data_IF_148799608687
#
_entry.id   IF_148799608687
#
_cell.length_a   1.000
_cell.length_b   1.000
_cell.length_c   1.000
_cell.angle_alpha   90.00
_cell.angle_beta   90.00
_cell.angle_gamma   90.00
#
_symmetry.space_group_name_H-M   'P 1'
#
loop_
_entity.id
_entity.type
_entity.pdbx_description
1 polymer ?
#
# COMPACT_ATOMS: atom_id res chain seq x y z
N UNK A 1 4.98 -23.69 -14.11
CA UNK A 1 3.71 -23.24 -14.07
C UNK A 1 3.36 -21.87 -15.13
N UNK A 2 3.01 -21.57 -15.57
CA UNK A 2 3.03 -19.84 -16.48
C UNK A 2 2.54 -19.30 -15.11
N UNK A 3 2.60 -17.93 -14.23
CA UNK A 3 2.42 -17.57 -13.64
C UNK A 3 1.48 -16.79 -14.45
N UNK A 4 0.20 -16.23 -13.94
CA UNK A 4 -0.59 -15.28 -14.87
C UNK A 4 -1.22 -14.28 -14.01
N UNK A 5 -0.52 -13.24 -13.83
CA UNK A 5 -0.67 -12.47 -12.34
C UNK A 5 -2.36 -11.90 -12.51
N UNK A 6 -2.29 -11.28 -13.90
CA UNK A 6 -3.77 -10.63 -14.11
C UNK A 6 -4.94 -11.26 -14.13
N UNK A 7 -4.97 -12.63 -13.78
CA UNK A 7 -5.80 -13.87 -13.21
C UNK A 7 -5.48 -13.78 -11.64
N UNK A 8 -4.93 -13.47 -10.54
CA UNK A 8 -4.65 -13.87 -9.33
C UNK A 8 -5.64 -12.35 -8.96
N UNK A 9 -6.81 -13.15 -8.10
CA UNK A 9 -7.62 -12.36 -6.62
C UNK A 9 -6.67 -12.26 -5.38
N UNK A 10 -6.16 -10.71 -5.47
CA UNK A 10 -5.38 -10.69 -4.56
C UNK A 10 -6.24 -9.92 -3.06
N UNK A 11 -6.06 -10.96 -2.24
CA UNK A 11 -6.71 -10.60 -0.64
C UNK A 11 -5.52 -10.17 0.60
N UNK A 12 -5.70 -9.46 1.66
CA UNK A 12 -5.47 -9.57 2.48
C UNK A 12 -6.09 -10.42 3.89
N UNK A 13 -7.31 -10.24 3.79
CA UNK A 13 -7.91 -11.43 4.79
C UNK A 13 -9.25 -11.81 4.17
N UNK A 14 -10.12 -12.77 4.19
CA UNK A 14 -11.17 -13.08 4.57
C UNK A 14 -11.92 -13.74 5.43
N UNK A 15 -13.74 -13.71 5.02
CA UNK A 15 -13.80 -14.54 6.10
C UNK A 15 -13.54 -15.96 7.07
N UNK A 16 -12.79 -16.88 6.28
CA UNK A 16 -12.16 -17.87 6.84
C UNK A 16 -11.22 -17.73 7.41
N UNK A 17 -10.48 -16.57 7.62
CA UNK A 17 -8.68 -16.18 7.72
C UNK A 17 -8.92 -15.48 8.46
N UNK A 18 -10.32 -14.61 8.83
CA UNK A 18 -10.57 -14.12 10.41
C UNK A 18 -10.20 -14.34 11.64
N UNK A 19 -10.30 -14.21 12.97
CA UNK A 19 -10.14 -14.75 14.40
C UNK A 19 -11.13 -15.78 14.45
N UNK A 20 -10.79 -16.84 14.85
CA UNK A 20 -11.70 -17.81 15.24
C UNK A 20 -12.29 -18.67 14.63
N UNK A 21 -11.66 -18.03 12.96
CA UNK A 21 -12.34 -19.33 12.03
C UNK A 21 -12.02 -20.16 10.98
N UNK A 22 -11.96 -21.15 10.70
CA UNK A 22 -11.54 -22.64 10.16
C UNK A 22 -10.19 -22.24 9.46
N UNK A 23 -9.86 -21.22 9.12
CA UNK A 23 -8.93 -21.33 8.30
C UNK A 23 -7.77 -19.95 8.50
N UNK A 24 -7.67 -19.76 9.97
CA UNK A 24 -7.28 -18.53 11.01
C UNK A 24 -5.71 -18.21 10.14
N UNK A 25 -5.28 -17.21 9.73
CA UNK A 25 -3.94 -16.74 9.26
C UNK A 25 -3.99 -14.90 9.37
N UNK A 26 -4.59 -14.60 10.21
CA UNK A 26 -4.54 -13.02 10.57
C UNK A 26 -3.52 -12.44 10.05
N UNK A 27 -3.35 -11.29 9.23
CA UNK A 27 -2.12 -10.23 8.83
C UNK A 27 -2.14 -9.44 10.22
N UNK A 28 -1.11 -9.23 10.75
CA UNK A 28 -1.15 -8.29 12.03
C UNK A 28 -1.79 -6.79 11.73
N UNK A 29 -2.04 -6.48 12.43
CA UNK A 29 -2.87 -5.05 12.02
C UNK A 29 -2.16 -4.47 11.78
N UNK A 30 -0.65 -4.00 12.22
CA UNK A 30 -0.10 -2.86 12.10
C UNK A 30 0.96 -2.78 10.67
N UNK A 31 0.73 -4.19 10.22
CA UNK A 31 1.17 -4.89 8.82
C UNK A 31 0.13 -4.62 7.42
N UNK A 32 -1.46 -4.55 8.23
CA UNK A 32 -2.42 -4.29 6.81
C UNK A 32 -2.31 -3.62 6.32
N UNK A 33 -2.26 -2.23 6.88
CA UNK A 33 -1.85 -1.05 5.71
C UNK A 33 -1.14 -0.96 4.38
N UNK A 34 0.39 -1.91 4.89
CA UNK A 34 1.65 -2.39 3.96
C UNK A 34 1.09 -3.25 3.10
N UNK A 35 0.19 -4.69 3.52
CA UNK A 35 -1.13 -5.24 2.90
C UNK A 35 -1.68 -4.85 1.55
N UNK A 36 -2.24 -4.04 2.20
CA UNK A 36 -3.10 -3.41 1.00
C UNK A 36 -2.52 -2.30 0.42
N UNK A 37 -1.84 -1.69 0.65
CA UNK A 37 -0.81 -0.85 -0.40
C UNK A 37 -0.59 -1.79 -1.55
N UNK A 38 -0.22 -3.14 -1.58
CA UNK A 38 0.68 -4.06 -2.62
C UNK A 38 -0.10 -4.63 -3.07
N UNK A 39 -1.54 -4.50 -2.57
CA UNK A 39 -3.15 -5.42 -3.73
C UNK A 39 -3.08 -4.45 -4.52
N UNK A 40 -3.24 -3.15 -3.83
CA UNK A 40 -3.79 -1.88 -4.49
C UNK A 40 -3.45 -1.18 -5.21
N UNK A 41 -2.18 -0.91 -4.76
CA UNK A 41 -1.31 0.23 -6.04
C UNK A 41 0.08 -0.81 -7.06
N UNK A 42 0.09 -1.96 -7.13
CA UNK A 42 0.64 -2.34 -8.07
C UNK A 42 -0.06 -3.01 -9.34
N UNK A 43 0.65 -3.06 -10.15
CA UNK A 43 -0.03 -2.99 -11.65
C UNK A 43 -0.68 -4.52 -11.77
N UNK A 44 -0.02 -5.65 -11.33
CA UNK A 44 -0.53 -6.62 -11.18
C UNK A 44 -1.50 -7.43 -10.52
N UNK A 45 -2.79 -8.10 -10.57
CA UNK A 45 -3.74 -9.00 -9.89
C UNK A 45 -4.75 -7.80 -9.95
N UNK A 46 -6.22 -8.29 -9.28
CA UNK A 46 -7.35 -7.70 -8.98
C UNK A 46 -7.21 -7.75 -7.63
N UNK A 47 -7.84 -6.75 -6.82
CA UNK A 47 -7.45 -6.78 -5.49
C UNK A 47 -8.71 -6.87 -4.83
N UNK A 48 -9.00 -7.57 -4.17
CA UNK A 48 -10.29 -7.81 -3.66
C UNK A 48 -9.99 -7.17 -1.87
N UNK A 49 -10.94 -6.28 -1.47
CA UNK A 49 -11.32 -5.51 -0.16
C UNK A 49 -12.06 -6.68 1.04
N UNK A 50 -11.18 -6.60 2.07
CA UNK A 50 -12.33 -7.42 3.01
C UNK A 50 -13.41 -6.53 3.75
N UNK A 51 -14.11 -6.55 3.71
CA UNK A 51 -15.02 -5.72 4.02
C UNK A 51 -14.76 -5.13 5.48
N UNK A 52 -15.27 -6.07 6.59
CA UNK A 52 -14.38 -5.46 7.89
C UNK A 52 -12.69 -4.60 7.76
N UNK A 53 -12.48 -4.85 7.27
CA UNK A 53 -10.79 -3.77 7.28
C UNK A 53 -11.43 -2.49 6.99
N UNK A 54 -12.48 -2.27 6.33
CA UNK A 54 -13.40 -1.00 5.24
C UNK A 54 -13.53 -0.53 6.42
N UNK A 55 -14.48 -1.36 7.38
CA UNK A 55 -15.89 -0.40 7.96
C UNK A 55 -15.34 -0.44 9.00
N UNK A 56 -14.72 -2.07 9.93
CA UNK A 56 -14.67 -2.51 11.16
C UNK A 56 -15.98 -3.80 11.08
N UNK A 57 -15.60 -4.53 12.16
CA UNK A 57 -16.99 -5.23 12.52
C UNK A 57 -16.48 -5.91 14.23
N UNK A 58 -17.60 -6.64 14.68
CA UNK A 58 -17.74 -6.53 16.06
C UNK A 58 -18.84 -8.30 16.26
N UNK A 59 -18.16 -8.57 16.68
CA UNK A 59 -18.86 -9.81 16.90
C UNK A 59 -18.18 -10.86 18.32
N UNK A 60 -19.11 -11.60 18.55
CA UNK A 60 -18.93 -13.30 19.34
C UNK A 60 -18.87 -14.19 18.43
N UNK A 61 -17.80 -15.22 19.08
CA UNK A 61 -17.67 -16.77 18.48
C UNK A 61 -17.25 -17.51 19.44
N UNK A 62 -17.43 -19.06 19.63
CA UNK A 62 -16.75 -19.71 20.25
C UNK A 62 -15.33 -20.05 20.19
N UNK A 63 -14.38 -19.48 21.25
CA UNK A 63 -13.07 -20.06 21.15
C UNK A 63 -12.79 -22.00 20.97
N UNK A 64 -11.55 -22.13 20.87
CA UNK A 64 -11.34 -23.56 20.71
C UNK A 64 -11.20 -24.14 22.33
N UNK A 65 -11.37 -23.11 23.35
CA UNK A 65 -11.26 -23.79 25.13
C UNK A 65 -12.75 -23.62 24.92
N UNK A 66 -13.81 -23.76 24.34
CA UNK A 66 -15.35 -24.16 24.26
C UNK A 66 -16.11 -22.52 24.85
N UNK A 67 -14.94 -21.56 25.09
CA UNK A 67 -15.96 -20.03 26.38
C UNK A 67 -15.73 -19.09 24.56
N UNK A 68 -17.16 -18.21 25.25
CA UNK A 68 -17.42 -17.18 24.43
C UNK A 68 -16.56 -16.31 24.21
N UNK A 69 -15.59 -15.73 22.85
CA UNK A 69 -15.27 -14.86 22.78
C UNK A 69 -15.96 -13.35 22.00
N UNK A 70 -15.32 -12.09 22.56
CA UNK A 70 -15.76 -11.11 21.46
C UNK A 70 -14.69 -10.58 21.04
N UNK A 71 -14.90 -10.69 19.61
CA UNK A 71 -13.87 -9.98 18.43
C UNK A 71 -14.06 -8.56 18.42
N UNK A 72 -12.81 -7.89 18.20
CA UNK A 72 -13.56 -6.56 17.48
C UNK A 72 -12.18 -6.20 16.40
N UNK A 73 -12.70 -5.76 15.49
CA UNK A 73 -12.05 -6.02 14.03
C UNK A 73 -12.23 -4.16 14.15
N UNK A 74 -10.85 -3.22 14.10
CA UNK A 74 -11.03 -2.18 13.81
C UNK A 74 -10.55 -1.93 12.25
N UNK A 75 -11.22 -0.45 12.05
CA UNK A 75 -11.04 -0.17 10.10
C UNK A 75 -9.67 0.56 10.22
N UNK A 76 -9.19 -0.02 8.96
CA UNK A 76 -8.10 0.51 8.76
C UNK A 76 -8.11 2.36 8.18
N UNK A 77 -7.19 2.99 8.44
CA UNK A 77 -7.56 4.42 8.63
C UNK A 77 -7.31 4.99 7.13
N UNK A 78 -6.04 4.20 6.69
CA UNK A 78 -5.96 4.58 5.25
C UNK A 78 -6.09 4.38 4.33
N UNK A 79 -7.11 3.34 4.72
CA UNK A 79 -7.56 2.41 3.28
C UNK A 79 -8.24 2.90 2.30
N UNK A 80 -9.12 3.55 3.03
CA UNK A 80 -9.75 4.81 2.41
C UNK A 80 -9.53 5.58 1.20
N UNK A 81 -8.25 6.00 1.34
CA UNK A 81 -7.22 7.03 0.73
C UNK A 81 -6.70 6.02 -0.17
N UNK A 82 -6.07 4.95 0.37
CA UNK A 82 -5.37 3.78 -0.81
C UNK A 82 -6.69 3.44 -1.93
N UNK A 83 -7.43 3.03 -1.36
CA UNK A 83 -8.77 3.27 -2.74
C UNK A 83 -8.62 3.77 -3.43
N UNK A 84 -8.78 5.20 -3.34
CA UNK A 84 -9.31 6.55 -3.70
C UNK A 84 -8.04 6.50 -4.80
N UNK A 85 -6.47 6.54 -4.18
CA UNK A 85 -5.15 6.69 -4.90
C UNK A 85 -4.83 5.54 -6.04
N UNK A 86 -5.38 3.87 -5.51
CA UNK A 86 -5.93 3.27 -7.20
C UNK A 86 -6.33 3.67 -8.30
N UNK A 87 -7.17 4.37 -8.28
CA UNK A 87 -8.24 4.69 -9.06
C UNK A 87 -7.08 6.25 -9.65
N UNK A 88 -6.75 6.80 -9.04
CA UNK A 88 -6.16 8.45 -9.46
C UNK A 88 -4.60 8.32 -9.88
N UNK A 89 -3.78 7.10 -9.27
CA UNK A 89 -2.42 7.02 -9.58
C UNK A 89 -1.69 6.08 -9.84
N UNK A 90 -2.58 5.15 -9.61
CA UNK A 90 -1.96 3.58 -9.75
C UNK A 90 -2.22 3.26 -11.56
N UNK A 91 -1.43 4.08 -12.02
CA UNK A 91 -1.17 4.27 -13.70
C UNK A 91 -0.07 3.44 -14.37
N UNK A 92 -0.34 3.38 -15.46
CA UNK A 92 0.87 2.80 -16.51
C UNK A 92 1.84 1.90 -16.00
N UNK A 93 2.72 1.89 -16.78
CA UNK A 93 3.96 1.06 -16.63
C UNK A 93 4.64 0.59 -15.10
N UNK A 94 4.73 -0.36 -14.11
CA UNK A 94 5.64 -0.38 -13.06
C UNK A 94 7.08 -0.61 -13.24
N UNK A 95 8.00 -0.04 -12.38
CA UNK A 95 9.43 -0.47 -12.06
C UNK A 95 9.59 -0.86 -10.51
N UNK A 96 9.99 -2.05 -10.23
CA UNK A 96 10.37 -2.34 -8.80
C UNK A 96 11.55 -2.10 -8.34
N UNK A 97 11.46 -1.74 -6.94
CA UNK A 97 13.28 -1.15 -6.76
C UNK A 97 12.82 -2.21 -5.28
N UNK A 98 13.09 -3.48 -5.18
CA UNK A 98 13.24 -4.63 -4.16
C UNK A 98 14.58 -4.83 -3.54
N UNK A 99 15.40 -4.04 -3.62
CA UNK A 99 17.06 -4.06 -3.20
C UNK A 99 17.29 -4.06 -1.76
N UNK A 100 16.22 -3.87 -1.07
CA UNK A 100 16.41 -3.95 0.55
C UNK A 100 14.88 -4.74 0.95
N UNK A 101 15.72 -6.25 2.30
CA UNK A 101 14.70 -6.88 2.35
C UNK A 101 13.64 -5.86 3.68
N UNK A 102 14.18 -5.05 4.56
CA UNK A 102 13.24 -4.12 5.12
C UNK A 102 12.50 -2.87 4.32
N UNK A 103 12.70 -2.01 3.27
CA UNK A 103 12.49 -1.44 2.69
C UNK A 103 11.92 -1.75 0.75
N UNK A 104 10.51 -1.78 0.37
CA UNK A 104 11.22 -1.62 -0.88
C UNK A 104 9.97 -0.83 -1.27
N UNK A 105 10.07 -0.56 -2.41
CA UNK A 105 9.06 0.51 -3.27
C UNK A 105 9.42 -0.19 -4.37
N UNK A 106 8.11 1.02 -5.57
CA UNK A 106 7.39 0.68 -6.66
C UNK A 106 6.95 1.90 -7.29
N UNK A 107 7.63 2.32 -8.50
CA UNK A 107 6.76 3.06 -9.53
C UNK A 107 5.96 3.13 -10.53
N UNK A 108 4.73 3.63 -10.15
CA UNK A 108 3.62 3.39 -10.96
C UNK A 108 4.00 4.77 -12.48
N UNK A 109 4.34 4.50 -13.23
CA UNK A 109 5.07 5.90 -14.42
C UNK A 109 3.85 6.44 -15.05
N UNK A 110 2.35 6.20 -14.63
CA UNK A 110 1.66 6.93 -15.04
C UNK A 110 1.27 6.95 -16.90
N UNK A 111 0.43 7.32 -17.37
CA UNK A 111 -0.06 7.70 -18.75
C UNK A 111 0.11 8.65 -19.36
N UNK A 112 -0.46 9.43 -20.64
CA UNK A 112 -0.10 9.89 -21.35
C UNK A 112 -1.71 11.29 -20.40
N UNK A 113 -2.17 10.53 -20.06
CA UNK A 113 -3.51 10.94 -19.79
C UNK A 113 -4.16 10.84 -18.12
N UNK A 114 -3.12 10.40 -17.37
CA UNK A 114 -3.14 9.64 -15.80
C UNK A 114 -1.73 9.86 -15.35
N UNK A 115 -1.44 9.92 -14.09
CA UNK A 115 -0.37 10.72 -13.13
C UNK A 115 -0.31 9.59 -12.66
N UNK A 116 1.21 9.17 -12.49
CA UNK A 116 1.55 8.12 -11.95
C UNK A 116 1.80 8.38 -10.32
N UNK A 117 2.39 7.10 -9.65
CA UNK A 117 3.12 7.60 -8.06
C UNK A 117 4.39 6.70 -8.07
N UNK A 118 5.09 6.83 -6.76
CA UNK A 118 5.62 5.88 -6.31
C UNK A 118 5.56 5.64 -4.62
N UNK A 119 5.12 4.18 -4.70
CA UNK A 119 4.99 3.56 -3.49
C UNK A 119 6.24 3.04 -2.79
N UNK A 120 6.12 3.47 -1.72
CA UNK A 120 7.32 2.94 -0.65
C UNK A 120 6.84 2.69 0.78
N UNK A 121 7.16 1.52 1.04
CA UNK A 121 7.06 1.00 2.22
C UNK A 121 8.40 0.20 3.38
N UNK A 122 8.16 0.31 4.37
CA UNK A 122 8.97 0.14 5.84
C UNK A 122 8.45 -1.23 6.58
N UNK A 123 9.03 -2.36 6.85
CA UNK A 123 9.08 -3.30 7.60
C UNK A 123 9.88 -3.00 8.88
N UNK A 124 10.37 -2.03 9.00
CA UNK A 124 11.45 -2.02 9.95
C UNK A 124 11.27 -0.58 10.62
N UNK A 125 12.47 0.02 10.52
CA UNK A 125 12.88 1.60 10.82
C UNK A 125 12.02 2.41 10.03
N UNK A 126 12.08 3.62 10.11
CA UNK A 126 11.95 4.64 9.31
C UNK A 126 13.42 4.48 8.44
N UNK A 127 13.10 5.14 7.00
CA UNK A 127 14.13 5.02 5.75
C UNK A 127 13.88 6.11 4.82
N UNK A 128 14.58 6.14 4.00
CA UNK A 128 15.05 7.13 2.74
C UNK A 128 15.49 6.42 1.62
N UNK A 129 14.75 6.20 0.79
CA UNK A 129 15.45 5.73 -0.42
C UNK A 129 15.13 6.81 -1.93
N UNK A 130 16.22 6.63 -2.69
CA UNK A 130 16.87 7.22 -3.31
C UNK A 130 15.92 6.70 -4.90
N UNK A 131 15.15 7.58 -5.54
CA UNK A 131 14.72 6.91 -6.57
C UNK A 131 14.73 7.80 -7.97
N UNK A 132 14.71 7.19 -9.11
CA UNK A 132 14.99 8.05 -10.16
C UNK A 132 13.72 7.90 -11.22
N UNK A 133 13.48 9.01 -11.01
CA UNK A 133 11.94 9.16 -12.16
C UNK A 133 12.24 9.81 -13.44
N UNK A 134 13.90 9.86 -13.95
CA UNK A 134 14.43 10.48 -15.06
C UNK A 134 14.12 12.15 -15.38
N UNK A 135 14.66 12.81 -16.13
CA UNK A 135 14.86 14.55 -16.54
C UNK A 135 13.18 14.92 -16.64
N UNK A 136 12.87 14.24 -17.35
CA UNK A 136 11.04 14.66 -17.18
C UNK A 136 10.54 15.21 -16.07
N UNK A 137 11.16 14.50 -15.05
CA UNK A 137 10.39 15.21 -13.26
C UNK A 137 11.27 16.09 -12.85
N UNK A 138 12.34 16.46 -13.23
CA UNK A 138 13.35 17.63 -12.63
C UNK A 138 12.20 18.82 -12.24
N UNK A 139 12.97 19.21 -10.74
CA UNK A 139 12.70 20.30 -10.33
C UNK A 139 11.07 19.90 -9.45
N UNK A 140 10.34 18.89 -10.12
CA UNK A 140 8.89 18.81 -9.75
C UNK A 140 9.11 18.34 -8.15
N UNK A 141 7.82 19.23 -7.61
CA UNK A 141 7.45 18.24 -6.38
C UNK A 141 6.83 17.36 -5.80
N UNK A 142 6.88 16.56 -5.01
CA UNK A 142 5.84 15.44 -4.44
C UNK A 142 5.91 15.66 -2.99
N UNK A 143 4.45 14.88 -3.11
CA UNK A 143 3.73 15.22 -1.31
C UNK A 143 3.18 13.54 -1.50
N UNK A 144 3.66 13.26 0.15
CA UNK A 144 2.82 11.60 0.08
C UNK A 144 1.32 12.14 0.44
N UNK A 145 0.50 11.47 -0.23
CA UNK A 145 -0.97 11.18 -0.81
C UNK A 145 -1.69 10.51 0.56
N UNK A 146 -1.17 9.99 1.15
CA UNK A 146 -1.40 9.17 2.24
C UNK A 146 -1.41 9.99 4.27
N UNK A 147 -0.57 11.18 3.59
CA UNK A 147 -0.54 11.96 4.80
C UNK A 147 0.53 11.57 5.80
N UNK A 148 1.44 10.45 5.54
CA UNK A 148 2.06 10.13 6.91
C UNK A 148 3.08 10.91 6.81
N UNK A 149 3.85 11.50 6.00
CA UNK A 149 4.66 12.41 5.90
C UNK A 149 4.46 13.77 5.61
N UNK A 150 4.75 15.09 6.22
CA UNK A 150 3.70 16.22 5.77
C UNK A 150 5.14 16.99 5.00
N UNK A 151 5.62 16.58 4.94
CA UNK A 151 7.35 17.61 3.81
C UNK A 151 6.54 17.19 2.40
N UNK A 152 7.03 18.46 1.57
CA UNK A 152 7.01 18.63 0.11
C UNK A 152 8.60 18.17 -0.14
N UNK A 153 9.10 17.44 -1.45
CA UNK A 153 10.22 16.64 -1.32
C UNK A 153 9.91 17.74 -2.73
N UNK A 154 11.57 17.66 -3.57
CA UNK A 154 11.77 18.02 -5.25
C UNK A 154 12.74 17.11 -5.76
N UNK A 155 12.79 16.86 -6.98
CA UNK A 155 13.38 15.83 -7.74
C UNK A 155 14.47 17.31 -7.93
N UNK A 156 15.88 16.75 -8.16
CA UNK A 156 16.85 17.30 -8.39
C UNK A 156 16.78 17.58 -9.95
N UNK A 157 18.00 17.99 -10.77
CA UNK A 157 17.97 18.40 -12.12
C UNK A 157 18.29 16.91 -13.14
N UNK A 158 18.68 15.55 -12.53
CA UNK A 158 18.09 14.30 -13.14
C UNK A 158 16.99 13.65 -12.90
N UNK A 159 15.57 14.62 -12.08
CA UNK A 159 14.68 13.75 -11.62
C UNK A 159 14.73 12.84 -10.68
N UNK A 160 16.03 12.75 -9.95
CA UNK A 160 16.14 12.14 -8.49
C UNK A 160 15.28 12.42 -7.02
N UNK A 161 14.86 11.84 -6.25
CA UNK A 161 14.20 11.84 -5.01
C UNK A 161 15.09 10.90 -4.06
N UNK A 162 15.05 11.87 -3.09
CA UNK A 162 14.95 10.83 -1.75
C UNK A 162 13.55 10.79 -1.05
N UNK A 163 12.98 9.96 -0.74
CA UNK A 163 11.40 9.73 -0.64
C UNK A 163 11.99 8.88 0.58
N UNK A 164 10.94 9.00 1.51
CA UNK A 164 10.50 9.06 3.37
C UNK A 164 9.56 8.36 2.97
N UNK A 165 9.78 7.43 4.13
CA UNK A 165 8.84 6.72 4.74
C UNK A 165 9.10 6.19 6.11
N UNK A 166 7.84 6.10 7.11
CA UNK A 166 8.11 5.92 8.70
C UNK A 166 8.48 4.40 8.73
N UNK A 167 8.93 4.26 9.96
CA UNK A 167 8.54 2.89 10.52
C UNK A 167 7.51 2.24 10.44
N UNK A 168 7.50 0.84 9.96
CA UNK A 168 6.35 -0.24 9.83
C UNK A 168 5.01 0.81 9.12
N UNK A 169 5.63 1.44 7.89
CA UNK A 169 4.48 2.06 7.51
C UNK A 169 4.76 1.99 5.49
N UNK A 170 3.88 2.84 5.09
CA UNK A 170 3.48 2.81 3.64
C UNK A 170 3.68 4.29 2.98
N UNK A 171 4.28 4.79 2.70
CA UNK A 171 3.85 6.66 2.05
C UNK A 171 4.29 5.92 0.72
N UNK A 172 2.93 6.87 -0.10
CA UNK A 172 2.58 7.31 -1.57
C UNK A 172 2.81 8.60 -2.09
N UNK A 173 4.14 8.56 -2.78
CA UNK A 173 4.44 9.68 -3.03
C UNK A 173 4.30 10.30 -4.85
N UNK A 174 2.74 11.24 -4.55
CA UNK A 174 2.77 11.91 -6.53
C UNK A 174 3.26 13.16 -6.32
N UNK A 175 3.06 13.46 -7.13
CA UNK A 175 3.03 15.12 -7.78
C UNK A 175 2.34 15.99 -7.00
N UNK A 176 3.00 16.83 -6.86
CA UNK A 176 2.03 18.07 -6.17
C UNK A 176 0.84 18.98 -6.44
N UNK A 177 1.02 18.66 -7.36
CA UNK A 177 -0.11 19.84 -8.51
C UNK A 177 -1.13 18.63 -8.45
N UNK A 178 -1.14 17.62 -8.48
CA UNK A 178 -2.19 16.31 -8.67
C UNK A 178 -2.90 15.95 -7.73
N UNK A 179 -2.35 16.59 -6.38
CA UNK A 179 -3.16 16.36 -4.96
C UNK A 179 -4.72 17.56 -5.37
#
# INVERSE_FOLDING_TARGET
>A
MAAIPDHAVTLVGNHDTQPLQAMEASVEPWFKPLAYALILLRENGVPCIFYPDLYGAHYSDTGDDGESHEVEMSRIDCLPRLIEARKRFANGPQTDLFDDPHCIAFIRHGTSDAPGCVTILSNGAEVWKQVDLGPDHAGAGFRDYLGHCEEEIFADDAGKLDLRVNGGSVSLWVRSETI
#
